data_IF_294465593044
#
_entry.id   IF_294465593044
#
_cell.length_a   1.000
_cell.length_b   1.000
_cell.length_c   1.000
_cell.angle_alpha   90.00
_cell.angle_beta   90.00
_cell.angle_gamma   90.00
#
_symmetry.space_group_name_H-M   'P 1'
#
loop_
_entity.id
_entity.type
_entity.pdbx_description
1 polymer ?
#
# COMPACT_ATOMS: atom_id res chain seq x y z
N UNK A 1 6.18 28.40 7.13
CA UNK A 1 5.22 27.36 7.05
C UNK A 1 6.56 26.02 6.63
N UNK A 2 6.66 25.63 7.80
CA UNK A 2 7.33 24.23 7.42
C UNK A 2 7.07 23.26 6.22
N UNK A 3 8.23 22.27 5.06
CA UNK A 3 8.16 21.24 5.13
C UNK A 3 9.33 20.49 4.93
N UNK A 4 9.06 19.32 5.22
CA UNK A 4 10.70 18.37 5.12
C UNK A 4 11.36 18.49 4.09
N UNK A 5 10.36 18.81 2.62
CA UNK A 5 11.27 18.72 1.61
C UNK A 5 10.37 19.44 0.16
N UNK A 6 11.22 20.23 -0.70
CA UNK A 6 9.89 21.01 -1.62
C UNK A 6 10.72 21.22 -2.83
N UNK A 7 10.65 21.69 -3.72
CA UNK A 7 10.41 23.39 -4.80
C UNK A 7 10.59 24.32 -4.71
N UNK A 8 11.32 25.15 -4.12
CA UNK A 8 11.41 26.33 -3.58
C UNK A 8 10.85 27.22 -4.79
N UNK A 9 10.37 28.59 -4.53
CA UNK A 9 9.78 29.20 -5.67
C UNK A 9 10.83 29.93 -6.89
N UNK A 10 10.48 30.22 -7.67
CA UNK A 10 11.77 30.71 -8.26
C UNK A 10 11.20 32.42 -8.60
N UNK A 11 11.86 33.62 -7.95
CA UNK A 11 11.23 34.94 -8.18
C UNK A 11 11.24 35.71 -9.53
N UNK A 12 11.99 34.81 -10.11
CA UNK A 12 12.25 35.36 -11.47
C UNK A 12 11.52 35.12 -12.04
N UNK A 13 10.40 34.35 -12.05
CA UNK A 13 9.69 33.90 -13.31
C UNK A 13 7.99 34.09 -12.34
N UNK A 14 7.29 34.32 -13.30
CA UNK A 14 6.38 34.96 -13.40
C UNK A 14 5.26 33.61 -12.70
N UNK A 15 4.07 33.80 -12.03
CA UNK A 15 3.44 32.85 -11.69
C UNK A 15 2.09 33.02 -11.95
N UNK A 16 1.11 32.21 -12.36
CA UNK A 16 -0.78 32.11 -12.07
C UNK A 16 -0.97 31.95 -10.92
N UNK A 17 -0.29 31.80 -9.66
CA UNK A 17 -1.32 31.44 -8.43
C UNK A 17 -2.24 32.47 -7.83
N UNK A 18 -1.71 33.79 -8.35
CA UNK A 18 -2.78 34.89 -7.89
C UNK A 18 -4.16 34.61 -8.62
N UNK A 19 -4.25 34.11 -9.53
CA UNK A 19 -5.13 33.59 -10.39
C UNK A 19 -6.12 32.68 -10.06
N UNK A 20 -5.43 31.89 -9.16
CA UNK A 20 -5.79 30.05 -8.80
C UNK A 20 -6.11 31.04 -7.39
N UNK A 21 -5.51 31.74 -6.39
CA UNK A 21 -6.23 32.16 -5.43
C UNK A 21 -7.98 33.04 -5.65
N UNK A 22 -7.32 33.54 -6.67
CA UNK A 22 -9.05 34.54 -7.24
C UNK A 22 -10.17 33.27 -7.22
N UNK A 23 -9.80 32.15 -8.11
CA UNK A 23 -10.63 31.14 -8.47
C UNK A 23 -10.93 30.89 -6.95
N UNK A 24 -10.23 30.20 -6.22
CA UNK A 24 -10.46 29.63 -4.82
C UNK A 24 -11.31 30.68 -3.75
N UNK A 25 -11.74 31.43 -4.41
CA UNK A 25 -12.59 33.03 -3.36
C UNK A 25 -13.49 32.90 -3.91
N UNK A 26 -13.53 32.60 -5.36
CA UNK A 26 -15.03 32.72 -6.06
C UNK A 26 -15.71 31.31 -5.90
N UNK A 27 -15.13 30.29 -5.76
CA UNK A 27 -15.47 29.01 -5.57
C UNK A 27 -15.94 29.33 -3.59
N UNK A 28 -15.86 30.35 -2.90
CA UNK A 28 -15.84 30.66 -1.75
C UNK A 28 -15.35 29.53 -1.00
N UNK A 29 -13.94 29.12 -1.42
CA UNK A 29 -12.75 28.46 -0.34
C UNK A 29 -11.60 29.35 -0.63
N UNK A 30 -11.51 30.35 0.00
CA UNK A 30 -10.32 31.01 -0.10
C UNK A 30 -8.77 29.80 0.44
N UNK A 31 -7.78 29.84 -0.42
CA UNK A 31 -6.73 28.91 -0.17
C UNK A 31 -5.87 29.53 0.87
N UNK A 32 -5.57 28.35 2.09
CA UNK A 32 -4.58 28.60 2.83
C UNK A 32 -3.67 29.29 2.58
N UNK A 33 -2.34 29.49 3.49
CA UNK A 33 -1.26 29.98 2.97
C UNK A 33 -0.03 28.91 2.52
N UNK A 34 -0.62 27.85 2.77
CA UNK A 34 0.55 26.53 2.14
C UNK A 34 -0.53 26.13 0.99
N UNK A 35 -1.36 26.21 0.47
CA UNK A 35 -1.82 25.97 -0.96
C UNK A 35 -1.96 27.57 -2.12
N UNK A 36 -1.42 28.38 -1.64
CA UNK A 36 -1.21 29.28 -1.87
C UNK A 36 0.34 29.56 -2.64
N UNK A 37 1.57 28.92 -1.44
CA UNK A 37 2.53 28.49 -1.94
C UNK A 37 2.65 27.34 -3.08
N UNK A 38 2.12 26.57 -3.19
CA UNK A 38 1.99 25.50 -3.91
C UNK A 38 1.56 26.00 -5.47
N UNK A 39 0.45 26.76 -5.63
CA UNK A 39 0.15 27.04 -6.63
C UNK A 39 0.56 28.41 -7.03
N UNK A 40 1.70 29.25 -5.90
CA UNK A 40 2.68 30.07 -7.13
C UNK A 40 4.03 29.53 -7.49
N UNK A 41 4.30 28.54 -7.14
CA UNK A 41 5.10 27.20 -7.31
C UNK A 41 4.72 26.60 -8.63
N UNK A 42 3.33 25.62 -8.90
CA UNK A 42 2.96 24.66 -9.50
C UNK A 42 2.80 25.49 -11.05
N UNK A 43 2.53 26.90 -11.14
CA UNK A 43 2.16 27.90 -11.52
C UNK A 43 2.84 29.27 -12.22
N UNK A 44 4.36 28.33 -11.99
CA UNK A 44 5.52 29.36 -12.34
C UNK A 44 5.34 29.32 -14.13
N UNK A 45 5.73 30.40 -14.71
CA UNK A 45 5.52 30.36 -15.92
C UNK A 45 6.99 30.53 -16.84
N UNK A 46 7.33 29.65 -17.71
CA UNK A 46 8.70 29.62 -18.38
C UNK A 46 8.87 31.12 -19.45
N UNK A 47 9.79 31.25 -19.46
CA UNK A 47 9.83 32.78 -19.90
C UNK A 47 10.28 32.66 -21.17
N UNK A 48 10.86 31.61 -21.40
CA UNK A 48 11.13 30.97 -23.03
C UNK A 48 9.61 30.53 -23.66
N UNK A 49 8.80 30.07 -23.42
CA UNK A 49 7.65 29.98 -24.44
C UNK A 49 6.28 30.73 -23.30
N UNK A 50 6.11 31.00 -22.79
CA UNK A 50 5.30 31.84 -21.78
C UNK A 50 4.03 31.06 -21.11
N UNK A 51 4.40 29.73 -21.14
CA UNK A 51 3.11 28.62 -20.72
C UNK A 51 4.18 27.92 -19.27
N UNK A 52 3.07 27.37 -18.64
CA UNK A 52 3.71 26.78 -17.53
C UNK A 52 5.06 26.18 -17.04
N UNK A 53 5.95 26.40 -16.63
CA UNK A 53 7.02 25.38 -16.46
C UNK A 53 7.16 24.10 -16.19
N UNK A 54 6.34 23.74 -15.08
CA UNK A 54 6.30 22.50 -14.51
C UNK A 54 5.24 21.82 -14.95
N UNK A 55 5.72 20.68 -15.45
CA UNK A 55 4.99 20.17 -16.25
C UNK A 55 4.08 18.45 -15.13
N UNK A 56 4.82 18.25 -13.96
CA UNK A 56 4.68 17.57 -13.19
C UNK A 56 4.72 18.06 -11.96
N UNK A 57 3.37 18.29 -10.79
CA UNK A 57 3.61 18.48 -9.27
C UNK A 57 3.17 17.28 -8.43
N UNK A 58 4.20 17.16 -7.47
CA UNK A 58 3.67 16.03 -6.72
C UNK A 58 3.90 16.74 -5.12
N UNK A 59 2.50 16.13 -4.36
CA UNK A 59 2.15 16.54 -3.43
C UNK A 59 1.83 15.58 -2.69
N UNK A 60 2.44 15.57 -1.34
CA UNK A 60 2.33 14.78 -0.03
C UNK A 60 2.37 15.87 0.61
N UNK A 61 0.56 15.39 1.87
CA UNK A 61 0.16 16.24 2.94
C UNK A 61 -0.27 15.76 4.03
N UNK A 62 -0.34 15.73 5.07
CA UNK A 62 -1.01 15.50 6.04
C UNK A 62 -2.60 15.34 5.94
N UNK A 63 -3.57 14.36 6.27
CA UNK A 63 -4.84 14.20 6.32
C UNK A 63 -5.13 15.48 7.06
N UNK A 64 -6.89 16.39 6.83
CA UNK A 64 -6.94 17.55 7.34
C UNK A 64 -6.97 18.64 7.21
N UNK A 65 -5.87 18.63 6.18
CA UNK A 65 -5.58 20.08 5.49
C UNK A 65 -5.57 20.86 4.19
N UNK A 66 -7.20 20.62 3.84
CA UNK A 66 -7.49 21.01 3.02
C UNK A 66 -6.65 20.79 1.46
N UNK A 67 -6.47 19.86 0.96
CA UNK A 67 -5.87 19.41 -0.39
C UNK A 67 -6.71 19.30 -1.55
N UNK A 68 -8.08 18.89 -0.91
CA UNK A 68 -9.31 18.66 -2.18
C UNK A 68 -9.49 20.03 -2.81
N UNK A 69 -9.35 21.04 -1.54
CA UNK A 69 -9.87 22.78 -2.24
C UNK A 69 -9.00 23.08 -3.10
N UNK A 70 -7.20 22.71 -2.64
CA UNK A 70 -6.50 23.29 -3.56
C UNK A 70 -6.99 22.71 -5.11
N UNK A 71 -6.73 21.34 -5.39
CA UNK A 71 -7.40 20.14 -6.32
C UNK A 71 -8.71 20.85 -7.30
N UNK A 72 -9.80 21.27 -6.46
CA UNK A 72 -11.00 21.57 -7.67
C UNK A 72 -10.82 23.07 -7.26
N UNK A 73 -9.74 24.09 -6.84
CA UNK A 73 -9.49 25.12 -7.56
C UNK A 73 -8.60 24.94 -9.22
N UNK A 74 -7.73 24.39 -8.96
CA UNK A 74 -6.63 24.26 -9.81
C UNK A 74 -7.29 23.36 -10.80
N UNK A 75 -8.07 22.47 -11.13
CA UNK A 75 -9.14 21.78 -11.74
C UNK A 75 -9.46 22.77 -12.40
N UNK A 76 -10.62 23.72 -12.05
CA UNK A 76 -11.36 25.44 -11.92
C UNK A 76 -10.65 25.83 -12.90
N UNK A 77 -9.16 26.81 -12.09
CA UNK A 77 -8.89 27.13 -12.59
C UNK A 77 -8.26 26.87 -13.96
N UNK A 78 -7.97 25.72 -14.37
CA UNK A 78 -7.43 25.13 -15.74
C UNK A 78 -8.17 24.89 -16.77
N UNK A 79 -9.73 24.47 -16.15
CA UNK A 79 -10.76 24.64 -16.97
C UNK A 79 -11.32 26.26 -17.55
N UNK A 80 -11.29 26.84 -17.01
CA UNK A 80 -11.68 28.41 -17.21
C UNK A 80 -9.96 29.50 -17.82
N UNK A 81 -9.03 28.64 -18.39
CA UNK A 81 -7.78 29.55 -18.76
C UNK A 81 -7.51 29.03 -20.42
N UNK A 82 -8.62 29.10 -21.02
CA UNK A 82 -8.83 28.69 -22.36
C UNK A 82 -10.08 27.91 -22.59
N UNK A 83 -10.45 28.03 -24.12
CA UNK A 83 -11.49 27.06 -24.53
C UNK A 83 -11.45 24.95 -24.51
N UNK A 84 -12.00 24.73 -24.70
CA UNK A 84 -12.18 23.50 -25.07
C UNK A 84 -11.17 22.30 -24.36
N UNK A 85 -11.00 23.02 -22.82
CA UNK A 85 -9.79 22.34 -21.83
C UNK A 85 -10.59 21.26 -21.35
N UNK A 86 -9.91 20.20 -21.40
CA UNK A 86 -9.85 18.76 -21.12
C UNK A 86 -9.08 18.33 -19.82
N UNK A 87 -10.16 18.35 -18.39
CA UNK A 87 -9.06 17.76 -17.51
C UNK A 87 -9.83 16.83 -16.43
N UNK A 88 -9.45 15.83 -15.91
CA UNK A 88 -9.31 14.61 -15.70
C UNK A 88 -9.23 14.60 -14.16
N UNK A 89 -10.14 13.57 -13.25
CA UNK A 89 -9.42 13.38 -11.82
C UNK A 89 -9.45 12.18 -10.91
N UNK A 90 -8.79 11.40 -11.18
CA UNK A 90 -8.50 10.32 -10.60
C UNK A 90 -8.47 9.96 -8.94
N UNK A 91 -8.88 9.40 -8.23
CA UNK A 91 -9.05 8.88 -6.99
C UNK A 91 -9.02 7.42 -6.59
N UNK A 92 -8.44 6.92 -5.55
CA UNK A 92 -8.38 5.69 -4.61
C UNK A 92 -9.46 4.61 -5.22
N UNK A 93 -10.51 4.69 -6.09
CA UNK A 93 -11.73 4.14 -6.15
C UNK A 93 -12.57 5.00 -7.44
N UNK A 94 -13.16 4.60 -8.49
CA UNK A 94 -13.99 5.06 -9.10
C UNK A 94 -15.27 5.68 -8.16
N UNK A 95 -15.71 5.06 -7.30
CA UNK A 95 -16.75 5.48 -6.58
C UNK A 95 -16.32 6.55 -5.72
N UNK A 96 -14.98 7.00 -5.11
CA UNK A 96 -14.66 7.84 -4.13
C UNK A 96 -14.77 9.15 -5.47
N UNK A 97 -14.00 8.63 -6.40
CA UNK A 97 -14.03 10.19 -7.39
C UNK A 97 -15.31 10.57 -7.72
N UNK A 98 -16.07 10.01 -8.06
CA UNK A 98 -17.49 10.03 -7.91
C UNK A 98 -18.10 11.07 -7.17
N UNK A 99 -18.18 10.22 -6.06
CA UNK A 99 -18.41 11.61 -4.26
C UNK A 99 -17.74 12.44 -4.49
N UNK A 100 -16.16 12.56 -4.69
CA UNK A 100 -15.55 14.21 -4.61
C UNK A 100 -16.09 14.81 -6.14
N UNK A 101 -16.60 14.34 -6.82
CA UNK A 101 -16.80 15.38 -7.94
C UNK A 101 -18.61 16.23 -7.49
N UNK A 102 -19.15 14.62 -7.30
CA UNK A 102 -20.55 15.10 -6.77
C UNK A 102 -20.42 16.65 -5.55
N UNK A 103 -19.58 16.40 -4.87
CA UNK A 103 -19.16 17.30 -3.81
C UNK A 103 -18.74 18.79 -4.56
N UNK A 104 -17.84 18.46 -5.21
CA UNK A 104 -17.49 19.39 -5.82
C UNK A 104 -18.51 20.36 -6.66
N UNK A 105 -19.28 19.64 -7.95
CA UNK A 105 -20.64 20.20 -8.92
C UNK A 105 -21.49 20.75 -7.67
N UNK A 106 -21.68 20.51 -6.33
CA UNK A 106 -22.55 20.59 -5.31
C UNK A 106 -21.50 22.54 -4.63
N UNK A 107 -20.64 22.69 -4.40
CA UNK A 107 -19.75 23.63 -4.38
C UNK A 107 -19.86 24.58 -5.51
N UNK A 108 -19.96 23.98 -6.85
CA UNK A 108 -19.21 25.01 -8.27
C UNK A 108 -20.64 26.09 -7.96
N UNK A 109 -21.73 25.05 -8.47
CA UNK A 109 -23.56 25.65 -8.29
C UNK A 109 -23.59 26.68 -7.34
N UNK A 110 -22.95 26.80 -6.39
CA UNK A 110 -23.48 27.50 -5.08
C UNK A 110 -22.56 28.99 -5.26
N UNK A 111 -21.15 28.99 -6.13
CA UNK A 111 -20.25 29.77 -6.04
C UNK A 111 -20.38 30.57 -6.95
N UNK A 112 -19.36 31.55 -7.22
CA UNK A 112 -19.68 32.66 -7.91
C UNK A 112 -19.36 32.60 -9.46
N UNK A 113 -18.75 31.27 -9.77
CA UNK A 113 -18.25 30.73 -10.73
C UNK A 113 -19.43 29.55 -11.31
N UNK A 114 -20.39 29.75 -10.48
CA UNK A 114 -21.92 29.17 -11.36
C UNK A 114 -22.76 29.98 -12.70
N UNK A 115 -22.30 31.03 -13.23
CA UNK A 115 -23.06 31.44 -14.05
C UNK A 115 -21.99 30.91 -15.53
N UNK A 116 -20.17 30.66 -15.67
CA UNK A 116 -19.73 30.02 -16.31
C UNK A 116 -19.80 28.56 -16.37
N UNK A 117 -20.55 27.81 -15.44
CA UNK A 117 -20.83 26.45 -15.60
C UNK A 117 -21.79 25.88 -16.60
N UNK A 118 -22.36 24.90 -16.77
CA UNK A 118 -23.45 24.73 -17.22
C UNK A 118 -23.97 23.17 -16.31
N UNK A 119 -25.15 23.02 -17.08
CA UNK A 119 -26.12 21.67 -16.15
C UNK A 119 -24.74 20.62 -16.02
N UNK A 120 -24.32 20.36 -14.74
CA UNK A 120 -23.72 18.75 -14.61
C UNK A 120 -24.51 17.40 -15.51
N UNK A 121 -23.83 16.66 -15.78
CA UNK A 121 -24.07 15.47 -16.12
C UNK A 121 -23.60 14.32 -14.82
N UNK A 122 -24.51 13.71 -14.34
CA UNK A 122 -24.55 12.69 -12.90
C UNK A 122 -24.29 11.36 -13.25
N UNK A 123 -24.54 10.98 -14.26
CA UNK A 123 -25.11 9.51 -14.49
C UNK A 123 -23.82 8.48 -14.50
N UNK A 124 -24.43 7.49 -13.88
CA UNK A 124 -22.82 6.74 -14.06
C UNK A 124 -22.40 5.54 -14.90
N UNK A 125 -20.88 6.29 -14.58
CA UNK A 125 -19.96 5.88 -15.90
C UNK A 125 -19.67 7.22 -17.03
N UNK A 126 -20.70 8.37 -16.47
CA UNK A 126 -20.55 9.34 -17.90
C UNK A 126 -20.89 11.10 -16.73
N UNK A 127 -20.13 11.06 -16.05
CA UNK A 127 -20.26 12.18 -15.02
C UNK A 127 -19.24 13.14 -15.53
N UNK A 128 -19.25 14.57 -15.86
CA UNK A 128 -19.15 16.37 -16.62
C UNK A 128 -19.42 16.91 -16.01
N UNK A 129 -18.79 17.95 -15.58
CA UNK A 129 -19.11 19.22 -15.52
C UNK A 129 -18.26 19.96 -16.85
N UNK A 130 -19.55 20.33 -17.17
CA UNK A 130 -19.24 21.57 -18.67
C UNK A 130 -19.58 22.96 -18.34
N UNK A 131 -18.27 23.25 -18.93
CA UNK A 131 -18.14 25.17 -18.43
C UNK A 131 -18.68 25.67 -20.48
N UNK A 132 -18.94 26.92 -20.25
CA UNK A 132 -19.79 27.62 -21.09
C UNK A 132 -18.41 27.82 -22.30
N UNK A 133 -17.20 27.73 -22.36
CA UNK A 133 -15.93 27.88 -23.08
C UNK A 133 -15.78 26.77 -23.99
N UNK A 134 -16.20 25.33 -23.55
CA UNK A 134 -16.49 24.07 -24.29
C UNK A 134 -15.32 23.72 -23.79
N UNK A 135 -14.84 23.44 -22.26
CA UNK A 135 -14.10 22.83 -21.25
C UNK A 135 -15.05 22.14 -20.59
N UNK A 136 -14.14 21.00 -20.04
CA UNK A 136 -14.99 20.16 -18.78
C UNK A 136 -13.92 19.45 -17.90
N UNK A 137 -14.67 19.17 -16.57
CA UNK A 137 -14.03 18.65 -15.92
C UNK A 137 -14.69 16.86 -15.33
N UNK A 138 -13.43 15.70 -15.34
CA UNK A 138 -14.50 14.24 -15.72
C UNK A 138 -13.87 13.89 -14.38
N UNK A 139 -14.18 12.48 -13.68
CA UNK A 139 -13.47 11.78 -12.84
C UNK A 139 -13.39 10.36 -13.87
N UNK A 140 -12.14 10.13 -13.68
CA UNK A 140 -11.68 8.56 -14.32
C UNK A 140 -11.70 7.59 -13.35
N UNK A 141 -11.68 5.97 -13.52
CA UNK A 141 -12.16 5.09 -12.66
C UNK A 141 -10.54 4.43 -13.08
N UNK A 142 -9.94 4.50 -11.50
CA UNK A 142 -8.74 3.58 -11.49
C UNK A 142 -8.70 2.47 -12.42
N UNK A 143 -8.23 2.55 -13.94
CA UNK A 143 -7.81 0.97 -14.67
C UNK A 143 -6.88 1.02 -15.25
N UNK A 144 -5.67 -0.04 -15.74
CA UNK A 144 -4.52 -0.12 -16.59
C UNK A 144 -4.88 0.44 -17.73
N UNK A 145 -5.56 0.78 -18.13
CA UNK A 145 -5.75 1.76 -19.90
C UNK A 145 -6.50 2.99 -19.19
N UNK A 146 -6.24 3.43 -17.92
CA UNK A 146 -6.84 4.57 -17.89
C UNK A 146 -6.08 5.73 -18.78
N UNK A 147 -6.69 6.24 -19.14
CA UNK A 147 -6.13 7.69 -20.23
C UNK A 147 -5.49 7.21 -21.60
N UNK A 148 -5.21 6.15 -21.98
CA UNK A 148 -4.79 5.82 -23.33
C UNK A 148 -5.83 6.06 -24.42
N UNK A 149 -5.49 6.73 -25.09
CA UNK A 149 -6.14 7.74 -26.06
C UNK A 149 -6.59 8.95 -26.05
N UNK A 150 -6.84 9.15 -24.66
CA UNK A 150 -7.69 10.40 -24.35
C UNK A 150 -6.70 11.41 -24.05
N UNK A 151 -6.74 12.47 -24.56
CA UNK A 151 -6.34 13.84 -24.90
C UNK A 151 -6.14 14.40 -23.68
N UNK A 152 -5.61 15.14 -22.66
CA UNK A 152 -5.45 16.05 -21.16
C UNK A 152 -4.75 17.00 -21.24
N UNK A 153 -5.77 18.25 -20.89
CA UNK A 153 -4.53 19.28 -20.44
C UNK A 153 -4.24 19.49 -19.03
N UNK A 154 -5.06 18.93 -17.96
CA UNK A 154 -4.65 18.32 -17.01
C UNK A 154 -5.32 17.49 -16.56
N UNK A 155 -4.34 16.49 -15.70
CA UNK A 155 -4.84 15.13 -15.25
C UNK A 155 -4.41 15.57 -13.26
N UNK A 156 -5.17 14.74 -13.10
CA UNK A 156 -4.85 14.61 -11.33
C UNK A 156 -5.00 13.59 -10.58
N UNK A 157 -4.05 12.57 -10.31
CA UNK A 157 -4.26 11.17 -9.88
C UNK A 157 -3.92 11.60 -7.73
N UNK A 158 -5.11 11.51 -7.37
CA UNK A 158 -5.15 11.53 -6.09
C UNK A 158 -5.89 10.97 -5.18
N UNK A 159 -5.21 10.50 -3.30
CA UNK A 159 -4.55 9.29 -3.18
C UNK A 159 -3.61 8.46 -3.56
N UNK A 160 -2.90 8.63 -4.38
CA UNK A 160 -1.37 7.74 -5.09
C UNK A 160 -1.26 7.28 -4.37
N UNK A 161 -0.92 7.16 -2.86
CA UNK A 161 -0.58 6.01 -1.83
C UNK A 161 -1.58 4.68 -2.20
N UNK A 162 -2.55 4.42 -2.57
CA UNK A 162 -3.23 2.94 -3.44
C UNK A 162 -2.87 2.84 -4.48
N UNK A 163 -1.69 3.20 -5.12
CA UNK A 163 -1.22 2.72 -6.46
C UNK A 163 0.49 1.99 -6.13
N UNK A 164 -0.07 0.60 -6.80
CA UNK A 164 1.74 0.12 -6.57
C UNK A 164 2.43 0.97 -8.21
N UNK A 165 3.47 0.39 -8.40
CA UNK A 165 4.78 1.18 -8.89
C UNK A 165 4.32 1.04 -10.26
N UNK A 166 3.73 -0.70 -10.74
CA UNK A 166 3.73 -1.06 -12.02
C UNK A 166 2.21 -0.14 -12.86
N UNK A 167 0.70 -0.43 -11.97
CA UNK A 167 -0.39 0.74 -12.48
C UNK A 167 0.02 1.95 -12.12
N UNK A 168 0.79 2.73 -11.16
CA UNK A 168 1.32 4.03 -11.64
C UNK A 168 2.07 4.65 -12.91
N UNK A 169 3.11 3.60 -13.41
CA UNK A 169 3.84 4.07 -14.40
C UNK A 169 3.19 3.65 -15.63
N UNK A 170 1.90 2.63 -15.88
CA UNK A 170 1.21 2.62 -16.35
C UNK A 170 0.61 3.60 -16.81
N UNK A 171 -0.32 4.34 -16.14
CA UNK A 171 -0.99 5.65 -15.70
C UNK A 171 0.02 6.77 -16.42
N UNK A 172 0.66 6.58 -16.10
CA UNK A 172 2.07 7.90 -16.78
C UNK A 172 1.74 7.86 -17.88
N UNK A 173 2.96 6.58 -18.17
CA UNK A 173 3.07 6.29 -19.89
C UNK A 173 2.00 6.48 -20.47
N UNK A 174 0.90 5.94 -20.20
CA UNK A 174 -0.49 6.14 -21.25
C UNK A 174 -0.65 7.65 -21.68
N UNK A 175 -0.48 8.39 -20.81
CA UNK A 175 -0.99 9.94 -20.50
C UNK A 175 0.06 11.04 -21.49
N UNK A 176 1.55 10.24 -21.11
CA UNK A 176 2.82 11.52 -21.48
C UNK A 176 2.34 11.83 -22.79
N UNK A 177 2.07 10.70 -23.99
CA UNK A 177 2.24 11.12 -25.43
C UNK A 177 1.06 12.05 -25.79
N UNK A 178 -0.41 11.85 -24.82
CA UNK A 178 -1.63 12.37 -25.28
C UNK A 178 -1.26 13.77 -24.93
N UNK A 179 -0.98 14.44 -23.70
CA UNK A 179 -0.86 15.96 -23.32
C UNK A 179 0.51 16.77 -24.07
N UNK A 180 1.59 15.70 -24.55
CA UNK A 180 2.46 16.64 -25.68
C UNK A 180 1.64 16.66 -27.03
N UNK A 181 0.38 16.43 -27.54
CA UNK A 181 -0.40 16.66 -28.41
C UNK A 181 -1.21 18.23 -28.07
N UNK A 182 -1.92 17.97 -26.84
CA UNK A 182 -2.53 19.04 -26.38
C UNK A 182 -2.02 20.31 -25.95
N UNK A 183 -0.78 20.15 -26.13
CA UNK A 183 0.96 21.52 -26.24
C UNK A 183 0.42 22.10 -27.57
N UNK A 184 0.86 21.19 -28.24
CA UNK A 184 0.49 21.92 -29.38
C UNK A 184 -0.80 22.56 -29.94
N UNK A 185 -1.88 22.51 -29.35
CA UNK A 185 -3.06 22.65 -30.29
C UNK A 185 -3.74 23.95 -29.02
N UNK A 186 -3.34 23.79 -27.88
CA UNK A 186 -3.53 24.68 -27.26
C UNK A 186 -2.50 25.81 -26.86
N UNK A 187 -1.65 25.57 -26.65
CA UNK A 187 0.00 26.74 -26.19
C UNK A 187 -0.06 27.12 -25.02
N UNK A 188 -0.90 25.63 -24.09
CA UNK A 188 -0.66 25.57 -22.76
C UNK A 188 -0.15 24.37 -22.49
N UNK A 189 1.48 24.74 -21.46
CA UNK A 189 1.93 22.93 -21.22
C UNK A 189 0.51 22.47 -20.61
N UNK A 190 0.50 20.86 -20.48
CA UNK A 190 -0.38 20.37 -19.67
C UNK A 190 0.17 19.99 -18.43
N UNK A 191 -0.39 19.97 -16.93
CA UNK A 191 0.22 19.40 -16.02
C UNK A 191 -0.77 17.93 -15.51
N UNK A 192 0.36 17.28 -15.37
CA UNK A 192 0.07 15.84 -14.04
C UNK A 192 0.53 16.29 -13.00
N UNK A 193 -0.63 16.20 -11.72
CA UNK A 193 -0.81 16.53 -10.26
C UNK A 193 -1.16 15.00 -9.89
N UNK A 194 0.07 14.60 -8.85
CA UNK A 194 0.11 13.48 -7.76
C UNK A 194 -0.10 14.12 -6.50
N UNK A 195 -1.09 13.87 -6.00
CA UNK A 195 -1.48 14.45 -4.59
C UNK A 195 -1.76 12.83 -3.76
N UNK A 196 -1.03 13.03 -2.83
CA UNK A 196 -1.39 11.74 -1.46
C UNK A 196 -1.05 12.32 -0.02
N UNK A 197 -1.53 11.66 0.76
CA UNK A 197 -0.90 11.79 1.91
C UNK A 197 0.17 10.32 2.13
N UNK A 198 1.28 10.21 2.92
CA UNK A 198 1.98 9.21 2.94
C UNK A 198 1.39 7.81 3.54
N UNK A 199 1.69 6.94 2.33
CA UNK A 199 1.39 5.92 2.41
C UNK A 199 1.88 4.57 3.62
N UNK A 200 1.78 3.38 3.24
CA UNK A 200 2.02 2.52 3.73
C UNK A 200 3.70 1.70 3.15
N UNK A 201 3.98 0.87 3.14
CA UNK A 201 5.30 0.20 2.12
C UNK A 201 4.28 -0.69 0.95
N UNK A 202 3.20 -0.78 0.98
CA UNK A 202 2.86 -1.37 -0.14
C UNK A 202 2.25 -0.18 -1.09
N UNK A 203 2.59 1.27 -0.90
CA UNK A 203 2.62 2.38 -1.86
C UNK A 203 3.44 2.55 -2.84
N UNK A 204 4.39 1.46 -2.97
CA UNK A 204 5.61 1.40 -3.77
C UNK A 204 5.27 2.85 -5.11
N UNK A 205 4.12 2.93 -5.51
CA UNK A 205 4.45 4.03 -6.76
C UNK A 205 4.93 5.15 -5.86
N UNK A 206 4.11 5.77 -4.82
CA UNK A 206 4.30 6.86 -4.34
C UNK A 206 6.03 7.05 -3.61
N UNK A 207 5.64 6.11 -2.90
CA UNK A 207 7.07 5.94 -2.04
C UNK A 207 8.12 5.90 -2.96
N UNK A 208 8.44 5.64 -4.20
CA UNK A 208 9.57 5.02 -5.05
C UNK A 208 9.64 7.24 -5.60
N UNK A 209 8.53 7.62 -5.66
CA UNK A 209 8.52 9.00 -6.23
C UNK A 209 8.93 10.07 -5.31
N UNK A 210 8.56 10.02 -3.62
CA UNK A 210 8.98 10.55 -2.75
C UNK A 210 10.69 10.34 -2.32
N UNK A 211 11.06 9.19 -2.04
CA UNK A 211 12.50 8.93 -2.04
C UNK A 211 13.50 9.35 -2.67
N UNK A 212 12.99 8.84 -4.28
CA UNK A 212 13.85 9.60 -5.20
C UNK A 212 14.32 11.45 -5.44
N UNK A 213 12.83 11.99 -4.94
CA UNK A 213 13.12 13.58 -4.63
C UNK A 213 13.65 13.77 -3.85
N UNK A 214 13.03 13.10 -2.37
CA UNK A 214 14.37 13.59 -0.99
C UNK A 214 15.56 13.03 -1.11
N UNK A 215 15.88 11.78 -2.05
CA UNK A 215 17.25 11.79 -2.59
C UNK A 215 17.98 13.01 -3.23
N UNK A 216 17.40 14.17 -3.53
CA UNK A 216 17.50 15.13 -4.73
C UNK A 216 17.44 14.62 -5.92
N UNK A 217 17.16 13.37 -6.32
CA UNK A 217 16.69 12.74 -7.95
C UNK A 217 15.36 13.27 -8.68
N UNK A 218 15.09 14.88 -8.42
CA UNK A 218 13.80 15.49 -9.03
C UNK A 218 14.17 15.48 -10.85
N UNK A 219 13.32 15.16 -11.11
CA UNK A 219 13.02 15.10 -12.63
C UNK A 219 13.26 16.90 -13.26
N UNK A 220 13.57 16.87 -14.35
CA UNK A 220 13.57 18.60 -14.59
C UNK A 220 12.20 19.17 -14.98
N UNK A 221 11.26 19.82 -14.99
CA UNK A 221 10.11 20.69 -14.75
C UNK A 221 9.45 19.83 -14.29
N UNK A 222 9.45 18.77 -12.69
CA UNK A 222 8.38 18.46 -11.82
C UNK A 222 9.03 19.34 -10.50
N UNK A 223 8.24 19.94 -10.36
CA UNK A 223 8.06 20.76 -8.84
C UNK A 223 7.13 19.29 -7.46
N UNK A 224 7.58 19.74 -6.40
CA UNK A 224 6.88 19.05 -5.29
C UNK A 224 7.27 19.43 -4.50
N UNK A 225 6.58 18.60 -2.90
CA UNK A 225 6.08 19.47 -1.79
C UNK A 225 5.65 17.85 -0.97
N UNK A 226 6.48 18.36 0.73
CA UNK A 226 6.49 17.19 0.99
C UNK A 226 6.31 18.06 2.50
N UNK A 227 4.82 17.68 2.96
CA UNK A 227 4.67 18.21 4.27
C UNK A 227 4.65 17.61 5.09
N UNK A 228 4.87 17.64 6.30
CA UNK A 228 4.68 16.22 7.20
C UNK A 228 5.70 16.46 8.70
N UNK A 229 5.74 16.25 9.60
CA UNK A 229 6.84 16.35 10.50
C UNK A 229 8.62 15.54 9.88
N UNK A 230 9.19 16.05 10.69
CA UNK A 230 10.62 15.26 10.11
C UNK A 230 10.81 14.23 11.06
N UNK A 231 11.77 13.19 10.17
CA UNK A 231 11.25 11.88 10.36
C UNK A 231 12.15 11.14 11.67
N UNK A 232 12.70 11.93 12.25
CA UNK A 232 13.14 11.82 13.62
C UNK A 232 12.28 12.25 14.88
N UNK A 233 11.39 12.92 14.50
CA UNK A 233 10.41 13.41 15.59
C UNK A 233 9.58 12.39 16.11
N UNK A 234 9.27 13.01 17.39
CA UNK A 234 7.96 12.31 18.15
C UNK A 234 6.56 12.65 17.33
N UNK A 235 5.66 11.48 16.77
CA UNK A 235 4.40 11.83 16.38
C UNK A 235 3.33 11.79 17.57
N UNK A 236 3.76 11.93 18.79
CA UNK A 236 2.53 12.08 20.11
C UNK A 236 3.35 13.66 20.48
N UNK A 237 4.03 14.09 19.89
CA UNK A 237 4.29 15.49 20.42
C UNK A 237 3.78 16.44 19.81
N UNK A 238 2.40 17.16 19.77
CA UNK A 238 1.33 18.01 19.61
C UNK A 238 1.89 19.39 19.17
N UNK A 239 3.02 19.42 20.05
CA UNK A 239 3.73 20.76 19.57
C UNK A 239 4.27 20.68 18.47
N UNK A 240 4.93 19.31 18.16
CA UNK A 240 5.71 19.12 16.73
C UNK A 240 4.64 18.82 15.25
N UNK A 241 3.61 18.54 15.94
CA UNK A 241 2.60 18.36 15.06
C UNK A 241 1.40 20.16 14.69
N UNK A 242 1.48 20.82 15.43
CA UNK A 242 1.03 21.81 15.34
C UNK A 242 1.96 23.17 14.86
N UNK A 243 3.64 22.57 14.73
CA UNK A 243 4.17 23.44 13.75
C UNK A 243 4.46 22.45 12.47
N UNK A 244 4.05 21.68 11.94
CA UNK A 244 4.48 21.07 11.11
C UNK A 244 3.36 20.57 9.98
N UNK A 245 2.83 20.42 10.66
CA UNK A 245 0.72 20.60 10.15
C UNK A 245 0.38 21.71 9.36
N UNK A 246 0.30 21.79 8.53
CA UNK A 246 0.12 23.00 7.13
C UNK A 246 -1.47 23.73 7.82
N UNK A 247 -2.09 23.13 7.94
CA UNK A 247 -3.80 23.40 8.29
C UNK A 247 -3.56 23.98 10.13
N UNK A 248 -2.69 23.40 10.72
CA UNK A 248 -2.78 23.82 11.90
C UNK A 248 -3.04 25.01 12.37
N UNK A 249 -4.28 25.47 13.39
CA UNK A 249 -4.21 26.99 13.46
C UNK A 249 -5.29 27.48 12.66
N UNK A 250 -5.37 26.67 12.02
CA UNK A 250 -6.24 27.67 10.76
C UNK A 250 -7.48 26.79 10.73
N UNK A 251 -7.97 25.41 10.80
CA UNK A 251 -8.77 24.69 10.28
C UNK A 251 -9.08 23.83 11.75
N UNK A 252 -8.28 23.91 12.42
CA UNK A 252 -8.58 23.06 13.60
C UNK A 252 -7.21 23.60 14.97
N UNK A 253 -7.78 23.61 16.12
CA UNK A 253 -6.77 24.10 17.13
C UNK A 253 -5.64 22.65 17.68
N UNK A 254 -5.18 22.89 19.40
CA UNK A 254 -4.83 21.44 19.70
C UNK A 254 -6.02 20.59 20.96
N UNK A 255 -7.20 21.35 20.85
CA UNK A 255 -8.29 20.96 21.48
C UNK A 255 -8.38 19.57 20.41
N UNK A 256 -9.22 20.26 19.03
CA UNK A 256 -9.43 19.66 18.19
C UNK A 256 -8.53 18.18 17.90
N UNK A 257 -7.01 18.86 18.09
CA UNK A 257 -6.22 17.76 17.44
C UNK A 257 -5.78 16.68 18.44
N UNK A 258 -6.56 16.90 20.20
CA UNK A 258 -6.33 15.96 21.27
C UNK A 258 -7.66 15.32 20.99
N UNK A 259 -8.85 15.37 20.12
CA UNK A 259 -10.03 14.91 19.85
C UNK A 259 -9.94 13.87 19.11
N UNK A 260 -9.44 14.11 17.71
CA UNK A 260 -8.62 13.32 16.60
C UNK A 260 -7.96 12.22 17.38
N UNK A 261 -6.89 12.61 17.65
CA UNK A 261 -5.82 11.53 18.74
C UNK A 261 -6.93 10.34 19.55
N UNK A 262 -7.40 10.65 19.86
CA UNK A 262 -8.69 10.12 20.72
C UNK A 262 -9.21 8.73 20.02
N UNK A 263 -9.81 9.55 18.81
CA UNK A 263 -10.32 7.94 17.56
C UNK A 263 -9.17 7.33 16.94
N UNK A 264 -7.60 7.41 17.36
CA UNK A 264 -6.73 6.89 16.45
C UNK A 264 -6.00 5.88 17.60
N UNK A 265 -6.94 5.80 19.21
CA UNK A 265 -6.34 5.22 20.31
C UNK A 265 -5.97 3.60 20.13
N UNK A 266 -4.94 2.94 19.89
CA UNK A 266 -4.33 1.63 19.79
C UNK A 266 -3.70 1.91 17.57
N UNK A 267 -3.80 2.68 17.45
CA UNK A 267 -3.57 2.97 15.88
C UNK A 267 -2.42 4.15 15.81
N UNK A 268 -1.30 3.97 16.28
CA UNK A 268 -0.21 4.71 16.43
C UNK A 268 0.35 5.26 15.19
N UNK A 269 0.54 3.76 14.67
CA UNK A 269 0.83 4.35 12.97
C UNK A 269 0.30 5.03 11.75
N UNK A 270 -1.20 4.80 12.34
CA UNK A 270 -2.38 5.10 11.55
C UNK A 270 -2.46 6.80 12.04
N UNK A 271 -1.90 6.59 13.19
CA UNK A 271 -2.18 8.64 13.58
C UNK A 271 -0.71 9.46 12.84
N UNK A 272 0.13 8.65 13.22
CA UNK A 272 1.79 9.13 12.80
C UNK A 272 1.40 9.41 11.29
N UNK A 273 0.51 8.66 10.40
CA UNK A 273 0.14 8.86 9.15
C UNK A 273 -0.80 10.10 8.94
N UNK A 274 -1.87 9.92 9.62
CA UNK A 274 -2.82 11.19 9.25
C UNK A 274 -2.43 12.68 9.86
N UNK A 275 -1.71 12.78 10.47
CA UNK A 275 -1.54 14.14 11.00
C UNK A 275 0.17 14.60 11.60
N UNK A 276 0.91 13.64 10.85
CA UNK A 276 2.45 13.61 10.86
C UNK A 276 2.49 13.53 9.52
N UNK A 277 2.23 12.92 8.79
CA UNK A 277 2.46 12.33 7.29
C UNK A 277 3.44 11.83 7.04
N UNK A 278 3.45 10.80 7.96
CA UNK A 278 4.83 9.99 8.21
C UNK A 278 4.07 8.43 7.40
N UNK A 279 5.35 7.92 6.69
CA UNK A 279 4.96 6.98 5.91
C UNK A 279 4.85 5.50 7.11
N UNK A 280 3.99 4.55 6.75
CA UNK A 280 3.85 3.73 7.73
C UNK A 280 4.42 2.81 7.38
N UNK A 281 6.15 2.45 7.63
CA UNK A 281 6.73 1.30 7.53
C UNK A 281 6.62 0.63 8.24
N UNK A 282 5.62 0.47 9.39
CA UNK A 282 4.91 -0.28 10.36
C UNK A 282 4.24 -1.39 9.95
N UNK A 283 4.93 -2.53 9.71
CA UNK A 283 4.02 -3.90 9.98
C UNK A 283 2.14 -3.48 9.50
N UNK A 284 1.27 -3.27 8.95
CA UNK A 284 0.31 -3.28 8.91
C UNK A 284 -0.65 -4.36 10.53
N UNK A 285 -0.98 -3.41 11.22
CA UNK A 285 -0.53 -4.55 12.38
C UNK A 285 -0.53 -5.30 12.54
N UNK A 286 0.93 -5.65 13.43
CA UNK A 286 1.73 -6.90 13.44
C UNK A 286 0.29 -8.12 14.02
N UNK A 287 0.77 -9.06 13.12
CA UNK A 287 -0.38 -9.81 12.97
C UNK A 287 0.12 -10.84 14.23
N UNK A 288 1.09 -10.64 14.68
CA UNK A 288 1.74 -11.62 15.92
C UNK A 288 1.91 -10.46 17.30
N UNK A 289 1.56 -10.18 18.07
CA UNK A 289 2.14 -9.00 19.33
C UNK A 289 3.82 -9.42 19.88
N UNK A 290 4.14 -8.81 20.03
CA UNK A 290 5.30 -9.54 20.40
C UNK A 290 5.50 -9.99 21.85
N UNK A 291 4.82 -9.36 22.76
CA UNK A 291 4.42 -10.08 24.15
C UNK A 291 3.63 -11.61 23.93
N UNK A 292 2.93 -11.50 22.83
CA UNK A 292 2.23 -12.64 22.82
C UNK A 292 3.49 -13.80 22.11
N UNK A 293 4.31 -13.52 21.16
CA UNK A 293 5.43 -14.37 20.40
C UNK A 293 6.59 -14.88 22.00
N UNK A 294 7.20 -14.04 22.56
CA UNK A 294 7.71 -14.34 23.75
C UNK A 294 7.02 -15.24 24.54
N UNK A 295 6.03 -14.95 24.61
CA UNK A 295 5.13 -15.92 26.11
C UNK A 295 5.12 -17.34 25.86
N UNK A 296 5.21 -17.58 24.46
CA UNK A 296 4.69 -18.59 24.07
C UNK A 296 5.99 -19.74 23.17
N UNK A 297 7.13 -18.94 23.73
CA UNK A 297 8.88 -19.98 23.69
C UNK A 297 8.57 -20.77 24.40
N UNK A 298 9.24 -22.07 23.17
CA UNK A 298 9.24 -23.67 23.86
C UNK A 298 11.00 -24.10 23.26
N UNK A 299 11.31 -25.12 24.15
CA UNK A 299 12.52 -26.04 24.02
C UNK A 299 12.37 -26.35 22.67
N UNK A 300 13.81 -26.36 21.97
CA UNK A 300 13.49 -27.11 20.66
C UNK A 300 13.28 -28.20 20.62
N UNK A 301 12.42 -28.63 19.26
CA UNK A 301 11.76 -30.27 18.81
C UNK A 301 13.17 -30.89 18.86
N UNK A 302 14.23 -31.86 19.25
CA UNK A 302 14.97 -32.48 19.43
C UNK A 302 14.84 -34.41 19.36
N UNK A 303 15.69 -35.05 18.91
CA UNK A 303 15.10 -36.22 18.59
C UNK A 303 14.29 -37.07 19.86
N UNK A 304 14.90 -36.61 21.17
CA UNK A 304 14.99 -37.15 22.48
C UNK A 304 13.34 -36.73 22.72
N UNK A 305 13.29 -35.73 21.98
CA UNK A 305 11.52 -34.92 22.32
C UNK A 305 11.04 -35.56 21.64
N UNK A 306 11.21 -36.02 20.40
CA UNK A 306 10.01 -36.44 19.39
C UNK A 306 9.60 -38.36 20.01
N UNK A 307 10.78 -38.76 20.53
CA UNK A 307 10.33 -40.25 21.64
C UNK A 307 8.82 -40.87 20.88
N UNK A 308 8.74 -41.41 19.80
CA UNK A 308 7.50 -41.79 18.66
C UNK A 308 6.67 -40.87 18.38
N UNK A 309 6.37 -39.70 19.03
CA UNK A 309 5.28 -38.88 18.19
C UNK A 309 5.24 -38.42 17.19
N UNK A 310 3.78 -38.32 16.43
CA UNK A 310 4.29 -37.93 14.60
C UNK A 310 5.06 -36.35 14.84
N UNK A 311 5.30 -36.50 13.79
CA UNK A 311 6.35 -34.82 12.97
C UNK A 311 5.24 -34.96 11.86
N UNK A 312 5.52 -33.46 11.66
CA UNK A 312 4.82 -32.30 10.24
C UNK A 312 5.69 -32.00 9.97
N UNK A 313 6.29 -32.24 8.90
CA UNK A 313 7.18 -30.91 7.89
C UNK A 313 6.27 -30.20 7.11
N UNK A 314 6.48 -29.27 7.48
CA UNK A 314 5.45 -27.87 6.35
C UNK A 314 6.55 -27.07 5.68
N UNK A 315 6.52 -26.79 4.23
CA UNK A 315 7.43 -25.85 3.09
C UNK A 315 6.18 -24.57 2.40
N UNK A 316 7.54 -23.55 3.02
CA UNK A 316 6.87 -22.40 1.81
C UNK A 316 7.73 -21.53 1.63
N UNK A 317 7.29 -20.90 0.28
CA UNK A 317 8.37 -20.66 -0.59
C UNK A 317 7.65 -19.02 -0.92
N UNK A 318 9.02 -18.31 -0.57
CA UNK A 318 8.82 -16.46 -0.24
C UNK A 318 8.27 -15.93 -1.93
N UNK A 319 8.17 -14.35 -2.00
CA UNK A 319 7.86 -14.28 -3.11
C UNK A 319 8.69 -13.95 -4.16
N UNK A 320 8.65 -14.27 -5.59
CA UNK A 320 9.51 -14.60 -6.30
C UNK A 320 10.48 -15.69 -6.11
N UNK A 321 9.71 -16.72 -5.46
CA UNK A 321 10.72 -17.85 -5.08
C UNK A 321 12.23 -17.83 -4.52
N UNK A 322 12.57 -16.90 -4.00
CA UNK A 322 13.67 -15.84 -3.76
C UNK A 322 14.14 -17.24 -2.47
N UNK A 323 13.35 -17.57 -1.37
CA UNK A 323 13.39 -18.34 -0.54
C UNK A 323 12.38 -19.55 -0.30
N UNK A 324 12.78 -20.89 0.08
CA UNK A 324 11.91 -21.51 0.59
C UNK A 324 12.28 -21.65 1.95
N UNK A 325 11.59 -22.03 2.91
CA UNK A 325 11.48 -22.45 4.54
C UNK A 325 10.77 -23.69 4.69
N UNK A 326 11.49 -24.41 5.75
CA UNK A 326 11.09 -25.55 5.77
C UNK A 326 10.77 -25.58 7.55
N UNK A 327 9.57 -25.94 8.06
CA UNK A 327 9.41 -26.31 9.81
C UNK A 327 8.85 -27.63 10.27
N UNK A 328 8.64 -27.75 11.28
CA UNK A 328 8.62 -29.03 11.64
C UNK A 328 7.35 -28.55 12.98
N UNK A 329 6.53 -29.43 13.28
CA UNK A 329 5.53 -29.67 14.34
C UNK A 329 5.49 -30.75 14.93
N UNK A 330 5.45 -30.48 16.21
CA UNK A 330 5.15 -31.87 17.37
C UNK A 330 4.01 -31.58 18.33
N UNK A 331 3.49 -32.94 18.25
CA UNK A 331 2.10 -32.53 19.06
C UNK A 331 2.93 -33.53 20.44
N UNK A 332 2.52 -31.84 21.71
CA UNK A 332 3.48 -32.50 23.16
C UNK A 332 2.04 -33.36 24.05
N UNK A 333 2.98 -33.74 24.93
CA UNK A 333 2.18 -35.04 25.58
C UNK A 333 0.69 -34.04 26.69
N UNK A 334 0.87 -32.65 26.74
CA UNK A 334 0.10 -32.15 27.08
C UNK A 334 -1.30 -31.51 26.32
N UNK A 335 -0.89 -32.07 24.51
CA UNK A 335 -2.16 -31.80 23.63
C UNK A 335 -1.54 -30.62 23.43
N UNK A 336 -0.51 -29.53 23.40
CA UNK A 336 -0.34 -28.20 22.71
C UNK A 336 0.96 -28.87 21.60
N UNK A 337 1.01 -27.94 20.46
CA UNK A 337 1.68 -28.14 19.51
C UNK A 337 2.88 -27.51 19.52
N UNK A 338 3.90 -27.72 19.29
CA UNK A 338 5.34 -26.86 19.17
C UNK A 338 5.83 -26.92 17.94
N UNK A 339 6.09 -26.21 17.47
CA UNK A 339 6.75 -25.68 16.02
C UNK A 339 8.25 -25.08 16.00
N UNK A 340 8.73 -25.49 15.06
CA UNK A 340 10.29 -24.89 14.85
C UNK A 340 10.70 -24.75 13.23
N UNK A 341 11.49 -23.59 13.24
CA UNK A 341 12.23 -23.53 11.82
C UNK A 341 13.14 -24.71 11.91
N UNK A 342 13.20 -25.21 10.77
CA UNK A 342 14.29 -26.28 10.56
C UNK A 342 15.57 -25.65 9.40
N UNK A 343 15.10 -25.35 8.05
CA UNK A 343 15.99 -24.47 7.43
C UNK A 343 15.41 -23.33 6.29
N UNK A 344 15.67 -22.44 6.12
CA UNK A 344 16.13 -21.42 5.02
C UNK A 344 16.73 -21.58 3.81
N UNK A 345 16.36 -22.36 2.66
CA UNK A 345 17.19 -22.60 1.69
C UNK A 345 16.93 -21.09 0.40
N UNK A 346 18.18 -20.79 -0.17
CA UNK A 346 17.60 -19.96 -1.00
C UNK A 346 17.41 -20.49 -2.58
N UNK A 347 16.10 -19.79 -2.69
CA UNK A 347 15.56 -19.95 -4.17
C UNK A 347 14.71 -21.49 -3.85
N UNK A 348 14.41 -22.04 -4.74
CA UNK A 348 13.96 -23.44 -4.76
C UNK A 348 14.27 -24.55 -5.46
N UNK A 349 15.47 -24.24 -5.84
CA UNK A 349 16.10 -25.31 -6.61
C UNK A 349 17.12 -26.31 -6.21
N UNK A 350 17.43 -26.52 -5.06
CA UNK A 350 17.80 -27.42 -3.86
C UNK A 350 16.78 -28.02 -3.26
N UNK A 351 15.40 -27.57 -3.16
CA UNK A 351 14.48 -27.58 -1.83
C UNK A 351 13.81 -28.72 -2.04
N UNK A 352 12.98 -29.67 -3.17
CA UNK A 352 12.65 -30.85 -3.32
C UNK A 352 13.70 -32.04 -2.69
N UNK A 353 15.43 -32.08 -3.26
CA UNK A 353 15.94 -32.72 -2.61
C UNK A 353 16.27 -32.96 -1.12
N UNK A 354 16.07 -31.38 -0.30
CA UNK A 354 16.49 -31.24 0.85
C UNK A 354 15.07 -31.76 1.98
N UNK A 355 13.86 -31.11 1.13
CA UNK A 355 12.52 -31.41 1.81
C UNK A 355 12.58 -33.15 1.49
N UNK A 356 12.48 -33.89 0.42
CA UNK A 356 12.51 -35.20 0.68
C UNK A 356 13.75 -35.73 1.35
N UNK A 357 14.83 -35.47 1.72
CA UNK A 357 15.59 -35.79 2.90
C UNK A 357 15.19 -35.45 3.99
N UNK A 358 14.57 -34.01 4.61
CA UNK A 358 14.03 -34.12 5.93
C UNK A 358 12.88 -34.94 5.91
N UNK A 359 12.03 -34.95 5.38
CA UNK A 359 10.50 -35.81 5.39
C UNK A 359 11.23 -37.43 5.69
N UNK A 360 12.10 -37.79 4.85
CA UNK A 360 12.53 -39.45 4.96
C UNK A 360 13.25 -39.41 6.70
N UNK A 361 13.69 -38.64 6.96
CA UNK A 361 14.30 -38.73 8.12
C UNK A 361 13.61 -38.81 9.43
N UNK A 362 12.47 -37.80 9.10
CA UNK A 362 11.68 -37.98 10.15
C UNK A 362 10.51 -38.89 10.02
N UNK A 363 10.27 -40.02 8.74
CA UNK A 363 9.26 -40.58 8.28
C UNK A 363 7.58 -39.67 8.28
N UNK A 364 7.91 -38.07 7.97
CA UNK A 364 6.94 -37.31 8.24
C UNK A 364 6.12 -37.05 7.20
N UNK A 365 5.09 -36.65 6.90
CA UNK A 365 4.39 -36.56 5.90
C UNK A 365 4.56 -34.91 5.82
N UNK A 366 4.34 -34.46 4.49
CA UNK A 366 4.58 -33.08 4.40
C UNK A 366 2.85 -32.12 3.67
N UNK A 367 2.96 -31.02 4.67
CA UNK A 367 1.77 -29.86 4.27
C UNK A 367 2.56 -28.85 3.62
N UNK A 368 2.17 -28.41 2.46
CA UNK A 368 2.00 -27.18 1.46
C UNK A 368 0.91 -26.84 1.22
N UNK A 369 0.64 -25.41 0.57
CA UNK A 369 -0.42 -24.77 -0.05
C UNK A 369 0.45 -24.99 -1.72
N UNK A 370 -0.87 -25.59 -2.46
CA UNK A 370 -0.22 -25.89 -3.74
C UNK A 370 -0.68 -25.03 -5.09
N UNK A 371 -0.68 -23.25 -4.24
CA UNK A 371 -1.00 -22.45 -5.02
C UNK A 371 0.02 -20.87 -5.16
N UNK A 372 -0.01 -20.58 -5.89
CA UNK A 372 1.07 -19.33 -5.83
C UNK A 372 2.43 -19.30 -6.04
N UNK A 373 2.82 -18.95 -5.23
CA UNK A 373 4.71 -19.46 -5.37
C UNK A 373 4.78 -20.66 -5.22
N UNK A 374 4.30 -21.01 -4.16
CA UNK A 374 4.34 -22.71 -4.01
C UNK A 374 4.13 -23.59 -5.08
N UNK A 375 3.02 -23.69 -6.08
CA UNK A 375 2.84 -24.36 -7.14
C UNK A 375 3.63 -25.42 -7.64
N UNK A 376 4.92 -24.49 -8.27
CA UNK A 376 5.87 -25.03 -8.66
C UNK A 376 6.61 -26.06 -7.91
N UNK A 377 7.01 -26.02 -6.97
CA UNK A 377 7.86 -26.63 -5.96
C UNK A 377 6.65 -27.80 -5.46
N UNK A 378 5.31 -27.28 -5.40
CA UNK A 378 4.97 -28.60 -4.68
C UNK A 378 4.34 -29.22 -5.93
N UNK A 379 4.24 -29.37 -7.66
CA UNK A 379 4.45 -30.12 -8.68
C UNK A 379 5.50 -31.27 -8.79
N UNK A 380 6.57 -30.42 -8.44
CA UNK A 380 7.74 -31.54 -8.57
C UNK A 380 8.36 -32.30 -7.56
N UNK A 381 7.61 -32.04 -6.25
CA UNK A 381 7.72 -32.70 -5.05
C UNK A 381 6.82 -33.85 -4.93
N UNK A 382 5.15 -33.88 -6.24
CA UNK A 382 4.68 -34.66 -5.70
C UNK A 382 4.81 -35.45 -7.08
N UNK A 383 5.64 -35.12 -7.61
CA UNK A 383 6.23 -35.93 -9.12
C UNK A 383 7.32 -36.79 -8.44
N UNK A 384 7.56 -37.22 -7.51
CA UNK A 384 9.22 -37.40 -7.63
C UNK A 384 8.47 -38.94 -6.73
N UNK A 385 8.93 -40.31 -7.62
CA UNK A 385 8.83 -41.28 -7.12
C UNK A 385 10.34 -42.38 -7.05
N UNK A 386 10.18 -43.07 -6.30
CA UNK A 386 11.05 -44.23 -5.68
C UNK A 386 11.10 -44.95 -7.22
N UNK A 387 11.99 -46.13 -6.85
CA UNK A 387 11.98 -47.20 -8.00
C UNK A 387 10.95 -48.28 -8.43
N UNK A 388 9.72 -48.02 -6.72
CA UNK A 388 8.77 -48.98 -7.77
C UNK A 388 7.60 -48.20 -8.23
N UNK A 389 8.06 -46.82 -8.30
CA UNK A 389 6.75 -45.80 -8.81
C UNK A 389 5.75 -45.28 -7.55
N UNK A 390 6.73 -45.81 -6.36
CA UNK A 390 5.43 -44.79 -5.44
C UNK A 390 5.71 -43.36 -4.74
N UNK A 391 5.05 -42.87 -4.47
CA UNK A 391 5.44 -41.64 -3.80
C UNK A 391 6.27 -41.13 -3.07
N UNK A 392 7.58 -40.33 -3.43
CA UNK A 392 8.46 -40.23 -1.97
C UNK A 392 8.27 -39.46 -0.93
N UNK A 393 7.22 -38.58 -1.14
CA UNK A 393 6.42 -37.98 -0.18
C UNK A 393 4.67 -38.05 0.14
N UNK A 394 4.28 -38.28 1.13
CA UNK A 394 2.99 -38.06 1.66
C UNK A 394 2.45 -36.58 2.31
N UNK A 395 1.41 -36.47 1.43
CA UNK A 395 1.39 -35.04 1.55
C UNK A 395 -0.36 -35.21 2.55
N UNK A 396 -0.35 -34.42 3.30
CA UNK A 396 -1.61 -33.70 3.89
C UNK A 396 -2.06 -33.02 2.75
N UNK A 397 -3.00 -33.65 2.56
CA UNK A 397 -4.02 -32.93 1.78
C UNK A 397 -4.81 -31.52 2.22
N UNK A 398 -4.79 -30.44 1.58
CA UNK A 398 -4.84 -28.67 2.07
C UNK A 398 -5.63 -28.60 0.82
N UNK A 399 -7.17 -27.31 1.38
CA UNK A 399 -7.77 -27.05 0.72
C UNK A 399 -7.51 -25.58 0.48
N UNK A 400 -7.72 -24.58 -0.46
CA UNK A 400 -8.00 -23.30 -0.15
C UNK A 400 -8.54 -22.28 0.70
N UNK A 401 -9.54 -22.78 1.39
CA UNK A 401 -10.42 -22.55 2.25
C UNK A 401 -9.40 -23.27 3.99
N UNK A 402 -8.71 -23.71 4.09
CA UNK A 402 -8.23 -24.27 5.15
C UNK A 402 -6.74 -23.06 5.32
N UNK A 403 -6.22 -23.42 3.83
CA UNK A 403 -5.12 -21.83 3.90
C UNK A 403 -5.39 -20.94 4.02
N UNK A 404 -6.85 -20.09 4.13
CA UNK A 404 -7.38 -18.72 4.45
C UNK A 404 -7.37 -18.61 5.96
N UNK A 405 -7.89 -19.83 6.78
CA UNK A 405 -7.76 -20.08 8.09
C UNK A 405 -6.76 -20.54 8.96
N UNK A 406 -5.38 -20.83 8.17
CA UNK A 406 -4.46 -20.86 9.22
C UNK A 406 -3.42 -19.94 9.70
N UNK A 407 -3.52 -18.53 9.18
CA UNK A 407 -3.03 -17.78 10.03
C UNK A 407 -3.93 -17.64 11.37
N UNK A 408 -5.33 -17.38 10.68
CA UNK A 408 -5.83 -17.23 12.30
C UNK A 408 -5.90 -18.18 13.18
N UNK A 409 -5.77 -19.67 12.70
CA UNK A 409 -6.35 -20.93 14.07
C UNK A 409 -4.70 -20.24 14.56
N UNK A 410 -3.64 -20.51 13.96
CA UNK A 410 -2.54 -20.06 14.09
C UNK A 410 -1.90 -19.17 15.62
N UNK A 411 -2.45 -17.75 15.31
CA UNK A 411 -2.59 -16.43 16.45
C UNK A 411 -3.42 -16.70 17.46
N UNK A 412 -4.52 -18.03 17.00
CA UNK A 412 -5.45 -18.01 18.43
C UNK A 412 -5.01 -18.91 19.19
N UNK A 413 -4.20 -19.73 18.60
CA UNK A 413 -3.26 -20.98 19.10
C UNK A 413 -2.27 -20.77 20.01
N UNK A 414 -1.99 -19.33 19.54
CA UNK A 414 -0.65 -18.73 20.76
C UNK A 414 -1.33 -18.07 21.97
N UNK A 415 -2.84 -17.78 21.42
CA UNK A 415 -3.15 -16.57 22.22
C UNK A 415 -4.10 -17.49 23.54
N UNK A 416 -4.13 -18.56 22.93
CA UNK A 416 -4.49 -20.11 24.07
C UNK A 416 -3.63 -20.96 24.44
N UNK A 417 -2.47 -20.76 24.32
CA UNK A 417 -1.05 -21.37 24.29
C UNK A 417 -1.38 -23.01 24.24
N UNK A 418 -2.07 -22.83 22.95
CA UNK A 418 -1.89 -24.08 22.26
C UNK A 418 -0.65 -24.39 21.63
N UNK A 419 -0.68 -23.77 20.89
CA UNK A 419 1.14 -23.20 20.20
C UNK A 419 1.86 -23.25 21.24
N UNK A 420 2.90 -23.16 20.58
CA UNK A 420 4.30 -23.11 21.24
C UNK A 420 5.42 -23.02 20.35
N UNK A 421 6.36 -22.09 20.17
CA UNK A 421 7.61 -21.81 18.86
C UNK A 421 8.92 -22.02 20.09
N UNK A 422 9.85 -22.82 19.19
CA UNK A 422 11.14 -23.03 19.67
C UNK A 422 12.03 -21.53 19.04
N UNK A 423 13.15 -20.69 19.44
CA UNK A 423 13.54 -19.68 19.78
C UNK A 423 14.61 -20.28 18.17
N UNK A 424 14.33 -18.93 17.64
CA UNK A 424 15.39 -19.12 15.80
C UNK A 424 14.97 -17.39 15.68
N UNK A 425 16.63 -16.89 15.40
CA UNK A 425 16.19 -15.68 14.55
C UNK A 425 15.52 -14.90 13.44
N UNK A 426 15.25 -16.10 12.42
CA UNK A 426 14.94 -15.57 11.21
C UNK A 426 13.43 -15.91 11.42
N UNK A 427 13.39 -16.85 12.28
CA UNK A 427 11.59 -16.76 12.25
C UNK A 427 10.81 -16.29 13.30
N UNK A 428 11.42 -15.36 14.10
CA UNK A 428 11.18 -14.17 15.13
C UNK A 428 11.30 -13.39 14.04
N UNK A 429 12.23 -12.56 13.55
CA UNK A 429 12.34 -11.56 12.60
C UNK A 429 10.92 -11.85 11.80
N UNK A 430 10.59 -13.16 10.90
CA UNK A 430 9.60 -13.16 10.07
C UNK A 430 7.96 -13.18 10.86
N UNK A 431 8.08 -13.35 12.21
CA UNK A 431 6.97 -13.80 12.85
C UNK A 431 6.69 -11.97 13.27
N UNK A 432 7.67 -11.27 13.97
CA UNK A 432 7.71 -9.80 13.95
C UNK A 432 7.21 -8.73 12.84
N UNK A 433 7.70 -9.26 11.73
CA UNK A 433 7.15 -8.73 10.34
C UNK A 433 6.34 -8.67 9.21
N UNK A 434 5.68 -10.20 9.84
CA UNK A 434 4.78 -10.39 8.83
C UNK A 434 3.48 -9.71 8.86
N UNK A 435 2.69 -8.98 7.89
CA UNK A 435 1.39 -8.34 7.84
C UNK A 435 0.29 -9.34 6.68
N UNK A 436 -0.94 -9.15 7.41
CA UNK A 436 -2.56 -9.75 6.95
C UNK A 436 -3.07 -9.39 5.95
N UNK A 437 -3.08 -9.83 5.17
CA UNK A 437 -4.64 -8.89 4.11
C UNK A 437 -5.62 -9.95 4.01
N UNK A 438 -7.09 -9.27 4.09
CA UNK A 438 -7.97 -9.45 4.32
C UNK A 438 -9.15 -10.17 3.16
N UNK A 439 -9.22 -11.36 3.56
CA UNK A 439 -10.42 -12.28 2.22
C UNK A 439 -11.93 -12.58 2.96
N UNK A 440 -12.62 -11.23 3.06
CA UNK A 440 -14.36 -11.68 3.23
C UNK A 440 -14.03 -11.48 5.04
N UNK A 441 -14.26 -12.31 5.77
CA UNK A 441 -14.20 -12.64 7.30
C UNK A 441 -12.71 -13.25 7.38
N UNK A 442 -12.14 -14.00 6.65
CA UNK A 442 -10.88 -14.43 7.16
C UNK A 442 -9.30 -13.58 6.40
N UNK A 443 -8.55 -14.00 7.35
CA UNK A 443 -7.09 -13.39 6.49
C UNK A 443 -6.33 -14.23 6.15
N UNK A 444 -5.28 -14.17 5.85
CA UNK A 444 -3.86 -14.59 5.36
C UNK A 444 -2.75 -13.89 5.58
N UNK A 445 -1.57 -14.58 5.82
CA UNK A 445 -0.25 -13.79 5.32
C UNK A 445 0.22 -13.38 4.26
N UNK A 446 0.32 -11.82 3.95
CA UNK A 446 0.38 -10.86 2.94
C UNK A 446 2.12 -10.90 3.06
N UNK A 447 2.29 -11.38 1.52
CA UNK A 447 4.13 -11.39 1.39
C UNK A 447 4.50 -10.69 0.49
N UNK A 448 3.25 -9.76 -0.04
CA UNK A 448 3.95 -8.33 -0.62
C UNK A 448 3.53 -7.22 0.20
N UNK A 449 2.98 -7.25 1.80
CA UNK A 449 2.75 -6.47 2.40
C UNK A 449 3.85 -6.41 3.88
N UNK A 450 4.48 -7.53 4.30
CA UNK A 450 5.09 -8.01 4.98
C UNK A 450 7.00 -7.16 4.51
N UNK A 451 7.39 -7.08 5.84
CA UNK A 451 8.99 -6.45 5.29
C UNK A 451 9.89 -7.92 5.86
N UNK A 452 10.75 -8.23 5.00
CA UNK A 452 11.69 -9.33 4.79
C UNK A 452 10.66 -10.40 4.79
N UNK A 453 11.31 -11.74 5.01
CA UNK A 453 11.20 -12.98 4.36
C UNK A 453 9.44 -13.37 5.42
N UNK A 454 8.64 -14.08 4.98
CA UNK A 454 7.26 -14.50 5.22
C UNK A 454 7.24 -16.28 4.95
N UNK A 455 8.18 -16.88 4.33
CA UNK A 455 8.15 -17.87 4.52
C UNK A 455 8.51 -18.89 5.54
N UNK A 456 9.45 -18.75 6.65
CA UNK A 456 9.42 -18.90 7.96
C UNK A 456 8.42 -19.16 8.76
N UNK A 457 7.76 -17.95 8.76
CA UNK A 457 6.40 -17.67 9.57
C UNK A 457 4.75 -19.08 8.98
N UNK A 458 4.92 -18.54 7.76
CA UNK A 458 4.26 -18.92 6.70
C UNK A 458 4.27 -20.83 7.23
N UNK A 459 5.41 -21.42 6.72
CA UNK A 459 6.05 -23.08 6.98
C UNK A 459 5.84 -23.29 8.65
N UNK A 460 5.87 -22.43 9.32
CA UNK A 460 5.49 -22.64 10.94
C UNK A 460 4.10 -22.87 11.26
N UNK A 461 3.51 -21.95 10.28
CA UNK A 461 1.53 -22.09 10.33
C UNK A 461 0.90 -23.27 10.11
N UNK A 462 1.89 -23.68 8.84
CA UNK A 462 1.28 -25.14 8.43
C UNK A 462 1.99 -26.14 8.47
N UNK A 463 2.83 -26.00 9.28
CA UNK A 463 3.14 -27.36 10.17
C UNK A 463 2.20 -27.81 11.75
N UNK A 464 2.02 -25.94 12.24
CA UNK A 464 1.12 -26.21 12.90
C UNK A 464 -0.81 -27.00 13.00
N UNK A 465 -0.67 -26.42 11.42
CA UNK A 465 -1.93 -26.77 10.95
C UNK A 465 -2.03 -28.12 10.56
N UNK A 466 -0.85 -28.89 9.98
CA UNK A 466 -0.71 -29.82 9.89
C UNK A 466 -0.57 -31.37 10.81
N UNK A 467 0.18 -30.71 12.14
CA UNK A 467 -0.28 -31.30 13.26
C UNK A 467 -1.88 -31.90 14.03
N UNK A 468 -2.39 -30.75 13.58
CA UNK A 468 -4.40 -31.06 13.93
C UNK A 468 -5.05 -32.04 12.71
N UNK A 469 -4.19 -32.19 11.79
CA UNK A 469 -4.85 -33.19 10.35
C UNK A 469 -4.03 -34.37 9.92
N UNK A 470 -3.14 -34.50 11.16
CA UNK A 470 -2.44 -35.85 11.03
C UNK A 470 -4.03 -37.21 11.34
N UNK A 471 -4.24 -38.08 10.85
CA UNK A 471 -4.87 -39.17 10.40
C UNK A 471 -5.00 -39.36 11.96
N UNK A 472 -5.95 -39.87 12.64
CA UNK A 472 -5.87 -40.17 13.51
C UNK A 472 -5.71 -41.52 14.55
N UNK A 473 -5.89 -42.41 13.49
CA UNK A 473 -5.47 -43.88 13.93
C UNK A 473 -3.76 -44.03 13.06
N UNK A 474 -3.05 -44.40 14.11
CA UNK A 474 -1.31 -44.33 13.99
C UNK A 474 -0.83 -45.66 13.34
N UNK A 475 -1.89 -45.77 12.26
CA UNK A 475 -1.45 -46.95 11.10
C UNK A 475 -1.12 -46.39 10.31
N UNK A 476 0.27 -45.86 9.74
CA UNK A 476 1.27 -46.29 8.79
C UNK A 476 0.22 -47.97 7.70
N UNK A 477 -0.63 -47.15 6.80
CA UNK A 477 -1.23 -48.56 5.95
C UNK A 477 0.26 -48.69 4.94
N UNK A 478 1.49 -49.67 5.68
CA UNK A 478 2.37 -50.25 5.18
C UNK A 478 1.62 -50.87 3.77
N UNK A 479 1.23 -50.97 2.79
CA UNK A 479 0.89 -51.25 1.68
C UNK A 479 2.11 -51.67 0.20
#
# INVERSE_FOLDING_TARGET
MLMRGGTKRDETRLTDGAIVARTAEMLGKPLLPWQRYVADVAGEIDPATGTYYYDRVVLSTPRQCGKSTLIDTEDTRNALLGPNRKIYYLAQTGKDAEKHFKDFVQQLSKSKLAPFALKPRLSNGGMEQRFRNGSFICPLAVTKVAGHGTQMDKFTIDEAFSLDDETGKLILDGMAPTMNTRLHFTGVQPQIWITSTEGTADSTFLNGLLDSFRAGNVPKRTCWFDFGIPDDADPEDFQTILKWHPAAGLLWDIRQLRDFREQFAGNEAGWARAFGNRRDNGVAERVIPDQLWQSTLATPITPDRIDGRPVVIAAAVDVDATNTSVSAAIVNTDGTVTVQLLEVLDGTGMAPAEITRICDTYHAPLVMDCKGPNADLHDRLASMTDEAGDPLIDFIAMQSSDYLAVGQAFVSGLRNKLIRHAADTELDASAANCARTWSGDAWRVTRRGSTGLTSPIESCMLAAWGAHHLPSDGTLQIF
#
